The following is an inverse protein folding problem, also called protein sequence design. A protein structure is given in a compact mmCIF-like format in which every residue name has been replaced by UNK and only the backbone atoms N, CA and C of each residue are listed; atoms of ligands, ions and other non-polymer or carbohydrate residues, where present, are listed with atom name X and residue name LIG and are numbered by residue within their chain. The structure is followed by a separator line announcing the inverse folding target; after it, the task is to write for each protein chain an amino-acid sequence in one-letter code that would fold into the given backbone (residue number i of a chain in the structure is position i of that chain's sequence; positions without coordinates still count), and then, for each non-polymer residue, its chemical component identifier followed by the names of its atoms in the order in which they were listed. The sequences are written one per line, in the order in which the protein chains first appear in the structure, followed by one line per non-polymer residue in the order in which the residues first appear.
data_IF_551202486185
#
_entry.id   IF_551202486185
#
_cell.length_a   1.000
_cell.length_b   1.000
_cell.length_c   1.000
_cell.angle_alpha   90.00
_cell.angle_beta   90.00
_cell.angle_gamma   90.00
#
_symmetry.space_group_name_H-M   'P 1'
#
loop_
_entity.id
_entity.type
_entity.pdbx_description
1 polymer ?
#
# COMPACT_ATOMS: atom_id res chain seq x y z
N UNK A 1 30.87 1.85 -10.66
CA UNK A 1 30.43 0.52 -9.80
C UNK A 1 29.80 0.40 -8.52
N UNK A 2 30.09 1.66 -7.75
CA UNK A 2 29.80 1.84 -6.61
C UNK A 2 28.10 2.01 -6.74
N UNK A 3 27.48 3.00 -7.24
CA UNK A 3 26.35 3.11 -7.29
C UNK A 3 25.41 2.47 -7.68
N UNK A 4 25.91 1.40 -8.71
CA UNK A 4 25.21 0.56 -9.60
C UNK A 4 25.22 -0.43 -8.45
N UNK A 5 25.82 -0.74 -7.54
CA UNK A 5 25.97 -1.88 -6.64
C UNK A 5 24.69 -1.04 -5.14
N UNK A 6 25.03 0.00 -4.79
CA UNK A 6 24.02 0.92 -4.10
C UNK A 6 22.91 1.18 -4.56
N UNK A 7 22.55 1.14 -5.75
CA UNK A 7 20.96 0.92 -6.47
C UNK A 7 20.45 -0.37 -6.22
N UNK A 8 20.96 -1.81 -5.57
CA UNK A 8 20.59 -2.90 -5.66
C UNK A 8 20.88 -3.78 -4.06
N UNK A 9 21.17 -2.92 -3.35
CA UNK A 9 22.11 -3.39 -2.01
C UNK A 9 22.03 -2.39 -0.82
N UNK A 10 21.28 -2.25 0.30
CA UNK A 10 21.28 -1.50 1.29
C UNK A 10 23.28 -1.16 1.67
N UNK A 11 23.32 0.12 1.60
CA UNK A 11 24.46 0.89 1.60
C UNK A 11 25.52 0.08 2.83
N UNK A 12 24.87 -0.31 3.81
CA UNK A 12 25.69 -1.20 5.05
C UNK A 12 25.80 -2.45 4.18
N UNK A 13 25.27 -3.13 3.41
CA UNK A 13 25.90 -4.21 2.66
C UNK A 13 26.92 -4.33 2.00
N UNK A 14 27.15 -3.13 1.03
CA UNK A 14 27.74 -3.14 0.28
C UNK A 14 29.47 -2.45 0.47
N UNK A 15 29.65 -2.31 1.40
CA UNK A 15 30.88 -2.27 1.95
C UNK A 15 31.42 -3.62 2.77
N UNK A 16 30.49 -4.37 3.20
CA UNK A 16 30.64 -6.04 3.25
C UNK A 16 31.13 -6.97 2.16
N UNK A 17 30.27 -6.48 0.99
CA UNK A 17 30.11 -7.06 0.13
C UNK A 17 31.69 -6.76 -0.87
N UNK A 18 31.75 -5.57 -0.77
CA UNK A 18 33.04 -4.95 -1.57
C UNK A 18 34.60 -6.05 -0.77
N UNK A 19 34.01 -5.81 0.41
CA UNK A 19 35.96 -7.08 1.27
C UNK A 19 35.74 -8.52 0.20
N UNK A 20 34.62 -8.69 0.53
CA UNK A 20 34.27 -10.33 -0.18
C UNK A 20 34.59 -10.52 -1.45
N UNK A 21 34.28 -9.44 -2.62
CA UNK A 21 34.54 -9.61 -4.00
C UNK A 21 35.70 -9.85 -4.09
N UNK A 22 36.98 -10.08 -3.86
CA UNK A 22 38.36 -10.13 -4.28
C UNK A 22 38.76 -11.36 -4.17
N UNK A 23 37.48 -12.36 -3.41
CA UNK A 23 37.27 -14.11 -3.46
C UNK A 23 36.99 -14.61 -4.08
N UNK A 24 37.06 -15.69 -4.92
CA UNK A 24 36.47 -16.49 -6.20
C UNK A 24 35.19 -17.13 -6.01
N UNK A 25 34.76 -16.75 -4.94
CA UNK A 25 33.33 -17.75 -4.91
C UNK A 25 32.07 -16.80 -4.28
N UNK A 26 31.27 -16.52 -4.47
CA UNK A 26 30.01 -15.94 -4.09
C UNK A 26 29.57 -16.74 -2.65
N UNK A 27 30.48 -16.55 -1.61
CA UNK A 27 29.58 -16.67 -0.37
C UNK A 27 28.31 -15.94 0.02
N UNK A 28 27.22 -16.73 0.54
CA UNK A 28 26.04 -16.55 1.12
C UNK A 28 26.56 -15.73 2.33
N UNK A 29 26.19 -14.20 2.41
CA UNK A 29 26.06 -13.44 3.54
C UNK A 29 25.18 -13.34 3.94
N UNK A 30 25.44 -14.05 5.45
CA UNK A 30 24.10 -14.05 6.62
C UNK A 30 24.26 -13.46 8.16
N UNK A 31 23.73 -12.02 7.78
CA UNK A 31 24.12 -11.62 9.25
C UNK A 31 22.40 -11.88 10.46
N UNK A 32 22.96 -12.36 11.68
CA UNK A 32 21.84 -12.65 12.62
C UNK A 32 21.94 -11.87 13.77
N UNK A 33 20.91 -11.06 13.39
CA UNK A 33 20.32 -9.89 14.69
C UNK A 33 19.45 -10.93 15.16
N UNK A 34 20.27 -11.14 16.66
CA UNK A 34 19.41 -12.36 17.55
C UNK A 34 19.58 -11.71 18.63
N UNK A 35 18.78 -12.04 20.31
CA UNK A 35 18.93 -11.30 21.13
C UNK A 35 19.65 -11.58 22.44
N UNK A 36 20.91 -11.64 21.79
CA UNK A 36 21.87 -12.14 23.10
C UNK A 36 22.92 -10.92 23.13
N UNK A 37 22.68 -10.09 22.71
CA UNK A 37 23.45 -8.61 23.86
C UNK A 37 22.53 -7.73 23.39
N UNK A 38 21.96 -7.35 24.99
CA UNK A 38 20.92 -6.20 25.05
C UNK A 38 20.08 -5.87 24.30
N UNK A 39 19.07 -6.21 23.89
CA UNK A 39 17.57 -5.66 23.50
C UNK A 39 17.97 -5.09 22.15
N UNK A 40 18.27 -5.87 21.14
CA UNK A 40 18.22 -5.64 19.35
C UNK A 40 16.75 -6.43 18.80
N UNK A 41 15.91 -5.57 19.18
CA UNK A 41 14.59 -6.04 18.71
C UNK A 41 14.70 -5.10 17.27
N UNK A 42 14.18 -6.21 16.12
CA UNK A 42 13.92 -5.58 14.89
C UNK A 42 12.59 -5.17 14.75
N UNK A 43 12.31 -4.05 13.75
CA UNK A 43 10.82 -4.00 13.48
C UNK A 43 10.58 -4.05 11.80
N UNK A 44 9.77 -4.48 11.68
CA UNK A 44 9.25 -4.67 10.23
C UNK A 44 7.75 -4.03 9.47
N UNK A 45 7.97 -3.48 8.91
CA UNK A 45 6.70 -2.56 8.53
C UNK A 45 6.64 -3.73 7.12
N UNK A 46 5.03 -4.24 7.05
CA UNK A 46 4.57 -4.74 5.79
C UNK A 46 3.21 -4.30 5.29
N UNK A 47 3.65 -3.65 3.75
CA UNK A 47 2.58 -3.18 3.63
C UNK A 47 2.11 -3.51 1.96
N UNK A 48 1.02 -3.70 1.48
CA UNK A 48 0.44 -3.93 0.18
C UNK A 48 -0.74 -2.88 -0.01
N UNK A 49 -0.60 -2.95 -1.45
CA UNK A 49 -2.18 -2.05 -1.83
C UNK A 49 -2.58 -2.65 -2.20
N UNK A 50 -4.41 -2.38 -2.97
CA UNK A 50 -4.86 -2.80 -3.40
C UNK A 50 -5.40 -1.99 -4.27
N UNK A 51 -5.82 -2.71 -5.30
CA UNK A 51 -6.69 -1.77 -6.73
C UNK A 51 -5.12 -1.40 -7.21
N UNK A 52 -4.18 -1.27 -7.29
CA UNK A 52 -3.07 -1.45 -8.06
C UNK A 52 -3.21 -1.87 -9.52
N UNK A 53 -3.75 -3.19 -9.31
CA UNK A 53 -3.82 -3.89 -10.63
C UNK A 53 -4.35 -4.00 -11.64
N UNK A 54 -5.49 -3.40 -11.42
CA UNK A 54 -6.81 -3.20 -12.24
C UNK A 54 -6.32 -1.79 -12.73
N UNK A 55 -5.48 -0.61 -12.13
CA UNK A 55 -5.14 0.30 -12.44
C UNK A 55 -4.11 0.59 -13.60
N UNK A 56 -3.29 -0.12 -13.47
CA UNK A 56 -2.28 -1.07 -14.40
C UNK A 56 -2.59 -1.45 -15.66
N UNK A 57 -3.48 -2.25 -15.30
CA UNK A 57 -3.91 -2.48 -16.88
C UNK A 57 -4.63 -2.23 -17.82
N UNK A 58 -5.34 -0.84 -17.15
CA UNK A 58 -6.03 0.02 -17.91
C UNK A 58 -4.95 1.08 -18.74
N UNK A 59 -3.78 1.54 -18.76
CA UNK A 59 -2.94 2.41 -18.74
C UNK A 59 -2.04 2.08 -19.55
N UNK A 60 -0.95 2.41 -20.66
CA UNK A 60 0.00 2.05 -21.59
C UNK A 60 0.90 1.33 -20.37
N UNK A 61 2.05 0.60 -21.24
CA UNK A 61 2.94 -0.31 -20.29
C UNK A 61 3.66 0.73 -20.22
N UNK A 62 4.23 2.10 -20.83
CA UNK A 62 4.98 3.66 -20.78
C UNK A 62 4.58 3.79 -19.56
N UNK A 63 3.47 4.20 -19.34
CA UNK A 63 2.26 4.83 -18.26
C UNK A 63 2.74 4.03 -17.18
N UNK A 64 2.51 3.14 -16.96
CA UNK A 64 2.29 1.98 -16.09
C UNK A 64 3.96 1.94 -15.13
N UNK A 65 5.24 1.87 -16.33
CA UNK A 65 6.30 2.27 -15.53
C UNK A 65 6.28 3.60 -14.97
N UNK A 66 6.18 4.32 -15.82
CA UNK A 66 6.50 5.53 -14.87
C UNK A 66 5.70 6.01 -13.57
N UNK A 67 4.01 5.40 -13.49
CA UNK A 67 3.50 5.41 -12.15
C UNK A 67 4.26 4.56 -11.39
N UNK A 68 4.64 3.45 -11.89
CA UNK A 68 5.45 2.96 -10.26
C UNK A 68 6.78 3.09 -10.09
N UNK A 69 7.50 3.74 -10.90
CA UNK A 69 8.56 5.05 -10.63
C UNK A 69 8.48 6.07 -9.82
N UNK A 70 7.49 6.58 -10.09
CA UNK A 70 6.92 7.51 -9.18
C UNK A 70 6.64 6.94 -8.00
N UNK A 71 5.79 6.07 -7.58
CA UNK A 71 5.27 5.98 -6.11
C UNK A 71 6.61 4.97 -5.55
N UNK A 72 7.73 3.77 -6.05
CA UNK A 72 8.51 3.78 -6.13
C UNK A 72 9.99 5.28 -5.45
N UNK A 73 10.00 6.42 -5.93
CA UNK A 73 10.73 7.10 -5.54
C UNK A 73 10.06 7.98 -4.74
N UNK A 74 8.38 7.86 -4.29
CA UNK A 74 7.93 8.67 -2.94
C UNK A 74 8.45 7.71 -1.95
N UNK A 75 8.17 6.23 -2.36
CA UNK A 75 8.35 5.23 -0.81
C UNK A 75 9.70 5.75 -0.71
N UNK A 76 10.64 5.43 -1.37
CA UNK A 76 12.22 5.65 -1.09
C UNK A 76 12.34 6.79 -0.55
N UNK A 77 11.62 8.05 -0.80
CA UNK A 77 11.90 9.13 0.35
C UNK A 77 11.51 8.96 1.27
N UNK A 78 10.34 8.28 1.72
CA UNK A 78 10.12 8.57 2.91
C UNK A 78 10.91 7.35 3.91
N UNK A 79 11.66 6.37 3.06
CA UNK A 79 12.40 5.25 3.59
C UNK A 79 13.65 5.98 4.50
N UNK A 80 14.16 7.14 3.20
CA UNK A 80 15.45 7.40 3.71
C UNK A 80 14.93 8.75 4.69
N UNK A 81 14.02 9.63 4.76
CA UNK A 81 13.97 10.39 5.54
C UNK A 81 13.26 9.71 7.08
N UNK A 82 12.96 8.27 7.48
CA UNK A 82 13.21 7.75 8.53
C UNK A 82 14.37 7.31 9.15
N UNK A 83 15.26 6.95 8.43
CA UNK A 83 16.64 6.27 8.43
C UNK A 83 15.78 5.05 8.25
N UNK A 84 15.03 4.37 7.62
CA UNK A 84 14.95 2.83 7.46
C UNK A 84 15.06 2.17 5.84
N UNK A 85 15.58 1.00 5.83
CA UNK A 85 15.51 0.27 4.84
C UNK A 85 14.74 -0.92 4.01
N UNK A 86 14.84 -0.61 3.49
CA UNK A 86 13.66 -0.84 1.96
C UNK A 86 14.42 -2.34 1.65
N UNK A 87 13.02 -3.54 1.87
CA UNK A 87 13.70 -5.06 0.93
C UNK A 87 12.91 -4.81 -0.29
N UNK A 88 13.70 -5.25 -1.58
CA UNK A 88 12.90 -5.48 -2.51
C UNK A 88 12.38 -6.36 -2.71
N UNK A 89 10.54 -6.47 -2.64
CA UNK A 89 9.32 -7.55 -2.62
C UNK A 89 8.39 -7.15 -3.56
N UNK A 90 7.55 -7.70 -3.67
CA UNK A 90 6.49 -7.32 -4.38
C UNK A 90 5.64 -6.47 -3.84
N UNK A 91 5.47 -6.30 -2.26
CA UNK A 91 4.95 -5.84 -1.38
C UNK A 91 6.11 -4.60 -0.73
N UNK A 92 5.78 -3.79 0.16
CA UNK A 92 6.04 -2.75 0.76
C UNK A 92 6.60 -3.13 1.54
N UNK A 93 7.80 -3.84 1.82
CA UNK A 93 9.09 -4.12 2.65
C UNK A 93 9.67 -3.56 3.36
N UNK A 94 9.81 -2.10 4.84
CA UNK A 94 10.76 -1.76 5.68
C UNK A 94 10.86 -2.58 6.82
N UNK A 95 12.30 -2.09 7.01
CA UNK A 95 13.01 -2.63 8.34
C UNK A 95 13.64 -1.37 8.80
N UNK A 96 13.35 -1.25 10.09
CA UNK A 96 13.65 -0.20 10.98
C UNK A 96 14.57 -1.24 12.22
N UNK A 97 15.76 -0.57 12.69
CA UNK A 97 16.79 -1.28 13.32
C UNK A 97 18.28 -1.80 12.81
N UNK A 98 18.50 -1.67 11.78
CA UNK A 98 19.35 -2.20 10.80
C UNK A 98 20.24 -1.26 9.92
N UNK A 99 21.40 -1.30 10.16
CA UNK A 99 22.55 -1.83 10.71
C UNK A 99 22.61 -1.30 12.52
N UNK A 100 22.17 0.16 12.52
CA UNK A 100 22.39 0.51 14.03
C UNK A 100 21.01 0.08 14.31
N UNK A 101 21.19 -0.23 16.00
CA UNK A 101 20.12 0.33 17.07
C UNK A 101 20.26 1.46 17.78
N UNK A 102 18.73 1.92 17.27
CA UNK A 102 18.46 3.25 18.23
C UNK A 102 17.25 3.36 19.00
N UNK A 103 17.00 3.69 20.20
CA UNK A 103 15.96 3.94 20.78
C UNK A 103 14.43 4.20 20.02
N UNK A 104 14.36 5.05 18.89
CA UNK A 104 13.56 5.87 18.30
C UNK A 104 13.03 4.54 17.18
N UNK A 105 13.56 3.56 16.97
CA UNK A 105 13.35 3.03 15.48
C UNK A 105 12.03 2.10 15.59
N UNK A 106 10.85 1.86 16.64
CA UNK A 106 9.55 1.94 16.58
C UNK A 106 8.90 2.81 15.91
N UNK A 107 9.08 4.20 16.42
CA UNK A 107 8.42 5.40 16.02
C UNK A 107 9.08 5.88 14.30
N UNK A 108 10.34 5.38 14.21
CA UNK A 108 10.49 5.42 12.80
C UNK A 108 9.44 4.82 11.72
N UNK A 109 9.02 3.60 12.26
CA UNK A 109 8.25 2.78 11.76
C UNK A 109 6.70 2.76 11.69
N UNK A 110 6.56 3.22 12.60
CA UNK A 110 5.30 3.74 13.01
C UNK A 110 4.95 5.47 11.96
N UNK A 111 5.92 6.13 11.98
CA UNK A 111 5.43 7.14 11.75
C UNK A 111 5.62 7.18 10.06
N UNK A 112 6.56 6.18 9.20
CA UNK A 112 6.63 5.94 7.61
C UNK A 112 5.37 5.38 7.58
N UNK A 113 4.49 4.20 8.48
CA UNK A 113 3.01 3.92 8.29
C UNK A 113 2.14 5.07 7.96
N UNK A 114 2.54 5.85 9.15
CA UNK A 114 1.31 6.88 8.61
C UNK A 114 1.42 7.49 7.28
N UNK A 115 2.83 7.86 7.11
CA UNK A 115 3.12 8.79 6.26
C UNK A 115 2.79 8.30 4.97
N UNK A 116 3.17 6.94 4.33
CA UNK A 116 2.95 6.02 3.60
C UNK A 116 1.12 5.99 2.99
N UNK A 117 0.04 6.08 4.20
CA UNK A 117 -1.11 5.95 4.05
C UNK A 117 -1.38 7.42 3.23
N UNK A 118 -0.78 8.22 3.90
CA UNK A 118 -1.14 10.09 3.22
C UNK A 118 -0.70 10.14 1.94
N UNK A 119 0.59 9.36 1.57
CA UNK A 119 1.24 9.84 0.53
C UNK A 119 0.05 8.65 -0.82
N UNK A 120 -0.68 7.50 -0.59
CA UNK A 120 -1.46 6.88 -0.89
C UNK A 120 -3.06 8.00 -1.14
N UNK A 121 -3.88 8.10 -0.05
CA UNK A 121 -4.72 9.16 0.05
C UNK A 121 -4.30 10.32 -1.08
N UNK A 122 -2.77 10.56 -0.79
CA UNK A 122 -2.70 11.93 -2.06
C UNK A 122 -2.87 11.59 -3.23
N UNK A 123 -2.28 10.50 -3.93
CA UNK A 123 -2.33 10.15 -5.05
C UNK A 123 -4.09 9.31 -5.44
N UNK A 124 -4.92 8.79 -4.92
CA UNK A 124 -6.64 9.05 -5.22
C UNK A 124 -6.87 9.89 -5.27
N UNK A 125 -6.41 11.58 -4.42
CA UNK A 125 -7.02 12.50 -4.63
C UNK A 125 -6.53 13.65 -6.03
N UNK A 126 -5.68 12.93 -6.53
CA UNK A 126 -5.16 13.85 -7.54
C UNK A 126 -5.64 12.57 -8.64
N UNK A 127 -5.94 11.48 -8.89
CA UNK A 127 -6.37 10.59 -9.76
C UNK A 127 -7.26 9.84 -9.63
N UNK A 128 -8.33 10.13 -8.69
CA UNK A 128 -9.78 9.28 -8.66
C UNK A 128 -9.69 8.24 -8.62
N UNK A 129 -8.97 7.44 -8.37
CA UNK A 129 -8.40 6.17 -8.49
C UNK A 129 -8.85 5.58 -6.61
N UNK A 130 -9.54 4.49 -6.85
CA UNK A 130 -9.83 3.89 -5.61
C UNK A 130 -9.08 2.95 -5.29
N UNK A 131 -7.48 3.23 -4.80
CA UNK A 131 -6.66 2.90 -3.85
C UNK A 131 -6.66 2.67 -2.62
N UNK A 132 -6.47 1.05 -2.08
CA UNK A 132 -6.46 1.06 -0.32
C UNK A 132 -5.43 0.50 -0.18
N UNK A 133 -4.81 0.70 1.25
CA UNK A 133 -3.31 0.33 1.95
C UNK A 133 -4.30 -0.59 3.05
N UNK A 134 -2.89 -1.74 3.23
CA UNK A 134 -2.96 -2.46 4.33
C UNK A 134 -1.74 -2.39 5.33
N UNK A 135 -1.53 -2.26 6.06
CA UNK A 135 -0.55 -2.36 6.85
C UNK A 135 -0.19 -3.05 7.94
N UNK A 136 0.77 -3.89 7.96
CA UNK A 136 1.23 -4.28 9.07
C UNK A 136 2.80 -4.22 10.16
N UNK A 137 2.84 -4.14 11.83
CA UNK A 137 4.25 -3.86 12.28
C UNK A 137 4.65 -4.82 12.53
N UNK A 138 5.06 -5.74 12.60
CA UNK A 138 5.86 -6.29 13.96
C UNK A 138 7.23 -6.35 14.41
N UNK A 139 7.30 -6.63 15.38
CA UNK A 139 8.79 -6.27 16.33
C UNK A 139 9.29 -8.37 16.54
N UNK A 140 10.99 -8.06 16.15
CA UNK A 140 11.00 -9.39 16.55
C UNK A 140 12.92 -10.38 16.14
N UNK A 141 13.14 -11.16 15.84
CA UNK A 141 14.62 -10.83 15.65
C UNK A 141 14.21 -11.18 13.89
N UNK A 142 15.57 -11.03 12.81
CA UNK A 142 15.31 -11.37 11.95
C UNK A 142 16.84 -11.76 11.34
N UNK A 143 16.68 -12.85 10.52
CA UNK A 143 18.00 -12.89 9.86
C UNK A 143 18.22 -12.55 8.39
N UNK A 144 18.99 -11.38 8.07
CA UNK A 144 19.55 -10.93 6.59
C UNK A 144 20.63 -11.26 6.09
N UNK A 145 20.46 -11.29 4.59
CA UNK A 145 21.71 -11.53 3.72
C UNK A 145 21.53 -11.61 2.09
N UNK A 146 22.44 -11.97 1.84
CA UNK A 146 22.57 -11.52 0.41
C UNK A 146 22.39 -13.24 -0.29
N UNK A 147 21.52 -13.68 -0.69
CA UNK A 147 20.43 -14.74 -1.18
C UNK A 147 20.85 -14.32 -3.59
N UNK A 148 21.25 -15.91 -3.81
CA UNK A 148 21.72 -16.28 -5.24
C UNK A 148 22.79 -16.35 -5.57
N UNK A 149 22.69 -17.45 -6.92
CA UNK A 149 24.03 -17.37 -7.55
C UNK A 149 24.52 -16.53 -8.24
N UNK A 150 23.58 -16.28 -9.40
CA UNK A 150 24.14 -15.20 -10.42
C UNK A 150 23.17 -14.35 -10.54
N UNK A 151 22.42 -13.83 -9.45
CA UNK A 151 21.49 -12.22 -9.71
C UNK A 151 21.28 -12.69 -7.67
N UNK A 152 22.20 -11.78 -7.41
CA UNK A 152 22.38 -11.30 -6.04
C UNK A 152 20.62 -10.40 -5.47
N UNK A 153 20.71 -10.71 -4.27
CA UNK A 153 19.50 -9.99 -3.42
C UNK A 153 19.69 -9.90 -2.13
N UNK A 154 19.24 -8.55 -1.45
CA UNK A 154 19.39 -8.70 -0.09
C UNK A 154 18.17 -9.33 0.38
N UNK A 155 17.97 -10.26 1.00
CA UNK A 155 16.01 -10.85 1.05
C UNK A 155 16.75 -11.15 3.23
N UNK A 156 15.47 -10.64 3.69
CA UNK A 156 14.99 -10.92 5.48
C UNK A 156 14.36 -12.26 5.28
N UNK A 157 14.91 -13.06 6.27
CA UNK A 157 13.80 -13.93 7.39
C UNK A 157 13.66 -13.54 8.46
N UNK A 158 12.53 -13.85 9.19
CA UNK A 158 12.59 -14.10 10.77
C UNK A 158 11.14 -13.66 11.46
N UNK A 159 10.93 -14.01 12.72
CA UNK A 159 9.86 -13.52 13.23
C UNK A 159 9.30 -12.29 13.01
N UNK A 160 9.79 -11.39 13.15
CA UNK A 160 9.47 -10.07 12.98
C UNK A 160 8.34 -9.85 11.19
N UNK A 161 9.12 -10.44 10.63
CA UNK A 161 8.52 -10.31 9.26
C UNK A 161 7.61 -11.27 8.76
N UNK A 162 7.00 -12.31 9.72
CA UNK A 162 5.93 -12.94 9.75
C UNK A 162 5.18 -12.91 10.65
N UNK A 163 5.38 -11.95 11.86
CA UNK A 163 4.22 -11.27 12.92
C UNK A 163 3.97 -10.23 11.48
N UNK A 164 4.64 -8.94 11.14
CA UNK A 164 3.96 -8.12 10.51
C UNK A 164 3.30 -8.53 9.04
N UNK A 165 3.49 -9.60 8.43
CA UNK A 165 2.63 -10.28 7.53
C UNK A 165 1.07 -10.66 8.03
N UNK A 166 0.99 -10.93 9.44
CA UNK A 166 0.00 -11.83 10.16
C UNK A 166 -0.94 -10.73 10.09
N UNK A 167 -0.34 -9.15 11.13
CA UNK A 167 -0.83 -7.85 11.03
C UNK A 167 -1.05 -7.34 9.95
N UNK A 168 -0.98 -7.25 8.88
CA UNK A 168 -1.21 -6.88 7.63
C UNK A 168 -2.79 -7.71 6.77
N UNK A 169 -2.58 -8.78 7.04
CA UNK A 169 -3.99 -9.69 6.53
C UNK A 169 -4.85 -9.48 7.55
N UNK A 170 -4.62 -9.01 9.02
CA UNK A 170 -5.87 -8.81 9.54
C UNK A 170 -6.91 -7.30 9.82
N UNK A 171 -5.55 -5.98 8.67
CA UNK A 171 -6.04 -5.02 8.68
C UNK A 171 -6.90 -4.95 7.60
N UNK A 172 -8.33 -4.30 8.45
CA UNK A 172 -8.97 -3.30 7.20
C UNK A 172 -8.12 -2.36 6.75
N UNK A 173 -8.73 -2.58 4.73
CA UNK A 173 -8.08 -1.53 4.10
C UNK A 173 -8.31 0.57 4.91
N UNK A 174 -6.79 0.94 4.36
CA UNK A 174 -6.54 1.88 5.18
C UNK A 174 -6.29 1.99 6.95
N UNK A 175 -5.98 1.02 7.34
CA UNK A 175 -5.59 0.90 8.51
C UNK A 175 -4.07 0.10 8.84
N UNK A 176 -3.38 0.69 9.82
CA UNK A 176 -2.29 -0.10 10.57
C UNK A 176 -2.54 -0.99 11.85
N UNK A 177 -2.68 -1.83 11.75
CA UNK A 177 -2.23 -3.10 12.74
C UNK A 177 -1.12 -3.13 13.36
N UNK A 178 -1.37 -3.60 14.56
CA UNK A 178 0.54 -3.83 15.30
C UNK A 178 0.53 -4.85 15.95
N UNK A 179 1.10 -5.69 16.69
CA UNK A 179 1.66 -6.44 17.41
C UNK A 179 1.47 -6.02 18.68
N UNK A 180 0.77 -7.28 19.44
CA UNK A 180 0.53 -6.72 21.01
C UNK A 180 2.26 -5.77 21.52
N UNK A 181 3.37 -6.90 21.15
CA UNK A 181 4.84 -6.53 21.74
C UNK A 181 5.00 -4.94 20.84
N UNK A 182 4.82 -4.96 19.70
CA UNK A 182 5.26 -3.79 18.70
C UNK A 182 4.51 -2.11 19.68
N UNK A 183 2.92 -2.43 19.72
CA UNK A 183 2.27 -1.92 20.40
C UNK A 183 2.63 -1.25 22.20
N UNK A 184 2.90 -1.99 22.62
CA UNK A 184 4.01 -1.62 23.91
C UNK A 184 5.38 -0.82 23.83
N UNK A 185 6.44 -1.24 22.65
CA UNK A 185 6.94 -0.30 22.66
C UNK A 185 7.08 0.88 21.60
N UNK A 186 5.56 1.27 21.04
CA UNK A 186 5.33 2.86 20.42
C UNK A 186 4.36 3.31 21.97
N UNK A 187 4.19 3.22 23.16
CA UNK A 187 3.05 3.50 23.64
C UNK A 187 3.01 4.95 24.65
N UNK A 188 4.61 5.10 24.50
CA UNK A 188 5.09 6.34 24.75
C UNK A 188 4.72 7.99 23.85
N UNK A 189 4.67 7.22 22.64
CA UNK A 189 4.42 8.12 21.34
C UNK A 189 3.23 8.43 20.15
N UNK A 190 3.14 7.44 20.55
CA UNK A 190 1.62 6.52 19.43
C UNK A 190 0.41 6.03 20.24
N UNK A 191 -1.01 6.66 20.27
CA UNK A 191 -2.30 5.77 20.68
C UNK A 191 -2.26 4.78 19.80
N UNK A 192 -2.79 3.39 20.73
CA UNK A 192 -3.05 2.69 20.15
C UNK A 192 -5.02 2.19 20.36
N UNK A 193 -5.24 1.62 20.04
CA UNK A 193 -6.98 0.58 20.28
C UNK A 193 -6.70 -0.63 20.36
N UNK A 194 -7.47 -1.48 21.02
CA UNK A 194 -7.94 -3.23 20.95
C UNK A 194 -8.31 -2.84 19.80
N UNK A 195 -7.81 -3.74 19.11
CA UNK A 195 -8.08 -4.58 17.60
C UNK A 195 -8.72 -6.02 17.44
N UNK A 196 -7.82 -6.81 18.57
CA UNK A 196 -8.18 -8.14 18.36
C UNK A 196 -7.51 -8.33 19.96
N UNK A 197 -7.41 -9.68 20.16
CA UNK A 197 -6.72 -10.41 21.92
C UNK A 197 -5.59 -9.59 21.37
N UNK A 198 -4.95 -10.45 20.25
CA UNK A 198 -3.37 -10.26 19.54
C UNK A 198 -2.78 -9.07 19.04
N UNK A 199 -3.73 -8.17 18.83
CA UNK A 199 -3.04 -7.33 17.78
C UNK A 199 -4.16 -5.56 17.92
N UNK A 200 -3.50 -4.49 17.84
CA UNK A 200 -3.93 -3.36 17.80
C UNK A 200 -3.73 -2.43 16.84
N UNK A 201 -4.88 -1.27 16.51
CA UNK A 201 -4.85 -0.38 15.60
C UNK A 201 -4.09 0.72 15.77
N UNK A 202 -3.30 0.87 15.30
CA UNK A 202 -2.34 2.30 15.81
C UNK A 202 -3.48 3.53 15.44
N UNK A 203 -3.41 4.09 16.09
CA UNK A 203 -4.21 5.57 15.99
C UNK A 203 -3.37 7.24 16.17
N UNK A 204 -3.61 7.86 15.15
CA UNK A 204 -2.78 9.07 15.07
C UNK A 204 -2.77 9.87 16.31
N UNK A 205 -2.10 10.20 16.79
CA UNK A 205 -2.17 11.27 18.39
C UNK A 205 -2.00 12.87 17.35
N UNK A 206 -2.73 13.48 17.82
CA UNK A 206 -1.97 14.79 17.81
C UNK A 206 -0.88 15.62 17.80
N UNK A 207 -0.04 14.62 18.40
CA UNK A 207 1.31 14.97 18.24
C UNK A 207 2.30 14.52 16.68
N UNK A 208 1.57 13.33 16.18
CA UNK A 208 2.17 13.05 15.26
C UNK A 208 1.37 13.35 14.23
N UNK A 209 1.01 15.09 13.73
CA UNK A 209 0.61 15.51 12.80
C UNK A 209 1.75 15.31 11.83
N UNK A 210 2.19 14.41 10.83
CA UNK A 210 3.41 14.46 9.74
C UNK A 210 3.09 15.07 9.15
N UNK A 211 4.49 15.95 9.42
CA UNK A 211 4.93 17.50 8.55
C UNK A 211 5.34 16.75 7.27
N UNK A 212 4.72 16.06 6.79
CA UNK A 212 4.82 16.03 5.22
C UNK A 212 5.31 16.66 4.41
N UNK A 213 6.49 17.22 3.69
CA UNK A 213 6.17 18.15 2.58
C UNK A 213 5.83 17.98 1.44
N UNK A 214 5.11 18.89 1.05
CA UNK A 214 4.13 19.01 -0.55
C UNK A 214 4.71 18.36 -1.56
N UNK A 215 6.20 17.96 -1.73
CA UNK A 215 7.08 17.38 -2.58
C UNK A 215 6.65 16.30 -2.62
N UNK A 216 6.37 15.29 -1.23
CA UNK A 216 5.91 14.01 -1.18
C UNK A 216 4.60 13.29 -1.45
N UNK A 217 3.91 14.59 -1.24
CA UNK A 217 2.41 14.24 -1.73
C UNK A 217 2.46 14.70 -3.53
N UNK A 218 0.93 13.73 -3.76
CA UNK A 218 1.05 14.14 -4.97
C UNK A 218 0.25 15.40 -5.05
N UNK A 219 0.76 16.14 -6.77
CA UNK A 219 -0.17 17.67 -6.20
C UNK A 219 -1.19 17.52 -6.66
N UNK A 220 -2.04 18.15 -6.15
CA UNK A 220 -3.47 18.37 -6.25
C UNK A 220 -3.87 19.19 -7.50
N UNK A 221 -2.88 19.34 -8.80
CA UNK A 221 -3.24 20.28 -9.53
C UNK A 221 -4.31 19.23 -10.33
N UNK A 222 -5.88 19.98 -10.45
CA UNK A 222 -6.96 19.07 -10.84
C UNK A 222 -6.90 19.39 -12.78
N UNK A 223 -5.88 19.84 -12.88
CA UNK A 223 -5.43 20.29 -14.20
C UNK A 223 -4.66 20.02 -15.34
N UNK A 224 -3.40 19.06 -14.44
CA UNK A 224 -2.08 18.03 -15.10
C UNK A 224 -1.88 17.70 -14.32
N UNK A 225 -2.21 16.33 -14.23
CA UNK A 225 -2.20 14.91 -13.72
C UNK A 225 -1.02 14.76 -15.19
N UNK A 226 0.25 13.88 -14.79
CA UNK A 226 0.60 13.34 -16.48
C UNK A 226 -0.44 12.33 -16.11
N UNK A 227 -1.52 11.41 -15.61
CA UNK A 227 -2.84 10.91 -15.82
C UNK A 227 -3.70 11.47 -16.70
N UNK A 228 -3.53 12.81 -16.91
CA UNK A 228 -5.08 13.43 -16.90
C UNK A 228 -5.47 13.48 -18.39
N UNK A 229 -5.04 12.68 -19.46
CA UNK A 229 -5.40 12.48 -20.79
C UNK A 229 -5.35 11.57 -20.87
N UNK A 230 -5.75 10.43 -21.62
CA UNK A 230 -7.26 10.38 -21.55
C UNK A 230 -8.13 9.69 -20.40
N UNK A 231 -8.30 10.59 -19.43
CA UNK A 231 -9.98 11.01 -19.39
C UNK A 231 -11.12 10.77 -20.53
N UNK A 232 -10.80 11.24 -21.79
CA UNK A 232 -11.40 10.64 -23.18
C UNK A 232 -12.00 9.20 -22.52
N UNK A 233 -11.34 8.37 -22.20
CA UNK A 233 -11.73 7.03 -22.64
C UNK A 233 -12.95 6.83 -21.43
N UNK A 234 -12.75 7.33 -20.24
CA UNK A 234 -13.70 7.33 -19.08
C UNK A 234 -15.01 8.29 -19.87
N UNK A 235 -14.99 9.42 -20.49
CA UNK A 235 -16.49 9.99 -20.99
C UNK A 235 -16.65 9.24 -22.20
N UNK A 236 -16.30 8.37 -23.07
CA UNK A 236 -16.75 7.35 -24.74
C UNK A 236 -17.33 6.14 -23.35
N UNK A 237 -16.90 5.88 -22.48
CA UNK A 237 -17.54 4.41 -21.93
C UNK A 237 -18.63 4.97 -21.25
N UNK A 238 -18.69 6.48 -20.53
CA UNK A 238 -20.10 6.94 -20.28
C UNK A 238 -21.01 7.41 -21.12
N UNK A 239 -20.51 7.84 -22.23
CA UNK A 239 -21.57 8.25 -23.18
C UNK A 239 -22.01 6.70 -24.49
N UNK A 240 -21.44 5.73 -24.04
CA UNK A 240 -21.59 4.65 -24.85
C UNK A 240 -22.77 3.98 -23.91
N UNK A 241 -23.30 4.32 -22.69
CA UNK A 241 -24.25 4.15 -22.24
C UNK A 241 -25.31 4.49 -22.14
N UNK A 242 -26.09 4.54 -22.97
CA UNK A 242 -27.77 5.18 -23.10
C UNK A 242 -28.07 6.47 -23.19
N UNK A 243 -28.17 7.02 -24.55
CA UNK A 243 -28.95 7.99 -25.25
C UNK A 243 -30.65 7.45 -25.40
N UNK A 244 -31.44 7.98 -24.88
CA UNK A 244 -32.90 7.52 -25.69
C UNK A 244 -32.75 8.57 -26.65
N UNK A 245 -33.15 7.47 -28.19
CA UNK A 245 -33.70 8.54 -29.71
C UNK A 245 -34.69 9.03 -28.90
N UNK A 246 -34.83 10.49 -29.60
CA UNK A 246 -35.80 11.45 -29.64
C UNK A 246 -36.27 11.24 -30.73
N UNK A 247 -37.55 10.59 -30.50
CA UNK A 247 -38.30 10.22 -32.13
C UNK A 247 -39.83 9.45 -31.63
N UNK A 248 -40.41 9.22 -30.89
CA UNK A 248 -42.01 8.52 -30.43
C UNK A 248 -42.65 9.83 -30.35
N UNK A 249 -43.72 10.14 -31.12
CA UNK A 249 -44.93 11.33 -30.82
C UNK A 249 -45.35 11.32 -29.51
N UNK A 250 -45.52 12.61 -28.76
CA UNK A 250 -46.82 12.60 -27.94
C UNK A 250 -48.01 11.73 -28.30
N UNK A 251 -48.84 11.10 -27.40
CA UNK A 251 -49.99 11.33 -27.29
C UNK A 251 -50.33 11.79 -25.03
N UNK A 252 -50.94 12.65 -25.00
CA UNK A 252 -51.39 13.65 -24.04
C UNK A 252 -52.22 12.94 -23.21
N UNK A 253 -51.71 13.06 -21.98
CA UNK A 253 -52.69 13.14 -21.16
C UNK A 253 -53.94 13.98 -20.88
N UNK A 254 -55.03 13.27 -21.46
CA UNK A 254 -56.74 14.13 -20.57
C UNK A 254 -57.71 13.15 -20.26
N UNK A 255 -57.57 13.27 -19.15
CA UNK A 255 -59.50 13.44 -18.74
C UNK A 255 -60.46 12.41 -19.25
N UNK A 256 -61.70 11.79 -18.12
CA UNK A 256 -62.59 11.78 -18.44
C UNK A 256 -63.64 10.56 -18.48
N UNK A 257 -64.41 10.15 -18.01
CA UNK A 257 -65.71 9.91 -17.67
C UNK A 257 -66.43 8.70 -18.85
N UNK A 258 -66.49 7.78 -19.10
CA UNK A 258 -68.34 7.33 -18.86
C UNK A 258 -67.82 5.53 -18.93
N UNK A 259 -69.26 4.34 -18.35
CA UNK A 259 -70.36 4.04 -18.30
C UNK A 259 -69.99 3.28 -19.84
N UNK A 260 -70.92 2.21 -18.81
CA UNK A 260 -71.97 1.09 -19.91
C UNK A 260 -71.26 -0.14 -20.15
N UNK A 261 -71.84 -1.12 -19.18
CA UNK A 261 -72.77 -2.63 -19.65
C UNK A 261 -71.48 -3.72 -20.04
N UNK A 262 -72.26 -4.76 -19.36
CA UNK A 262 -72.57 -6.04 -20.10
C UNK A 262 -71.33 -6.65 -20.27
N UNK A 263 -71.52 -8.07 -19.17
CA UNK A 263 -72.31 -8.83 -18.55
C UNK A 263 -71.83 -10.44 -19.99
N UNK A 264 -71.78 -11.24 -18.74
CA UNK A 264 -71.87 -13.13 -18.99
C UNK A 264 -70.96 -13.64 -20.75
N UNK A 265 -70.71 -14.41 -20.72
CA UNK A 265 -70.80 -15.76 -20.35
C UNK A 265 -69.74 -16.83 -20.37
N UNK A 266 -69.58 -17.30 -18.50
CA UNK A 266 -69.02 -18.32 -18.48
C UNK A 266 -70.17 -19.58 -17.49
N UNK A 267 -70.46 -20.61 -18.89
CA UNK A 267 -71.44 -21.42 -18.57
C UNK A 267 -71.15 -23.16 -18.92
N UNK A 268 -70.68 -23.54 -17.48
CA UNK A 268 -70.92 -25.22 -17.85
C UNK A 268 -70.27 -26.27 -18.50
N UNK A 269 -69.06 -26.71 -18.10
CA UNK A 269 -68.87 -28.55 -17.93
C UNK A 269 -70.21 -29.19 -17.38
N UNK A 270 -71.05 -30.12 -18.00
CA UNK A 270 -71.32 -31.90 -17.36
C UNK A 270 -70.48 -32.60 -18.25
N UNK A 271 -69.56 -33.30 -17.49
CA UNK A 271 -69.80 -35.17 -17.44
C UNK A 271 -68.36 -35.16 -16.93
#
# INVERSE_FOLDING_TARGET
MSQLLGSALPEHVVAAVRNQLGVNVPQLYIENYSETTQVLFTIVVYARIFGLEPLLSQISVQDSARLLNEFNAKIDHLVTRNNLVRIQSDAIIVVSGIPEHNTTHAESACQFAWELIHVLRSFCDATTAELSIKIGIGIGTISAGIVGANKWHYEIIGDALNTAMKMEQKANPGCIILSNKTAEAVKSTFGSEKFDENSKRLIPTARVASNIPNTLLFPNHRRFSLSTIPQAVNRLLLASTVTPVPGQKSDSMVVSMNVGEKTLLQGRRKK
#
